data_IF_303835896022
#
_entry.id   IF_303835896022
#
_cell.length_a   1.000
_cell.length_b   1.000
_cell.length_c   1.000
_cell.angle_alpha   90.00
_cell.angle_beta   90.00
_cell.angle_gamma   90.00
#
_symmetry.space_group_name_H-M   'P 1'
#
loop_
_entity.id
_entity.type
_entity.pdbx_description
1 polymer ?
#
# COMPACT_ATOMS: atom_id res chain seq x y z
N UNK A 1 23.92 -19.24 -13.51
CA UNK A 1 22.33 -18.94 -13.43
C UNK A 1 22.20 -17.87 -11.59
N UNK A 2 22.09 -16.77 -11.91
CA UNK A 2 22.25 -15.38 -11.00
C UNK A 2 21.04 -16.00 -10.43
N UNK A 3 21.19 -16.28 -9.22
CA UNK A 3 20.05 -16.95 -8.00
C UNK A 3 19.01 -15.36 -7.73
N UNK A 4 18.01 -15.97 -8.38
CA UNK A 4 17.18 -14.86 -8.36
C UNK A 4 16.68 -14.48 -6.49
N UNK A 5 16.72 -12.94 -6.24
CA UNK A 5 16.94 -12.85 -4.85
C UNK A 5 15.22 -13.35 -4.31
N UNK A 6 15.52 -14.15 -3.58
CA UNK A 6 14.13 -14.74 -2.72
C UNK A 6 13.26 -13.62 -2.86
N UNK A 7 12.16 -14.24 -2.78
CA UNK A 7 10.77 -12.50 -2.69
C UNK A 7 10.78 -11.78 -1.65
N UNK A 8 11.44 -11.01 -0.94
CA UNK A 8 11.28 -10.92 0.74
C UNK A 8 9.86 -11.23 1.19
N UNK A 9 9.67 -12.09 2.30
CA UNK A 9 8.34 -12.09 2.65
C UNK A 9 8.34 -11.96 4.58
N UNK A 10 7.42 -11.64 5.03
CA UNK A 10 7.27 -11.65 6.22
C UNK A 10 8.33 -10.74 7.33
N UNK A 11 8.12 -10.31 8.80
CA UNK A 11 8.71 -9.22 8.79
C UNK A 11 10.07 -9.47 9.68
N UNK A 12 10.15 -11.01 9.53
CA UNK A 12 11.63 -11.31 10.44
C UNK A 12 12.65 -11.17 9.40
N UNK A 13 13.93 -10.89 11.03
CA UNK A 13 15.03 -10.49 9.76
C UNK A 13 14.85 -8.56 9.31
N UNK A 14 13.93 -8.15 9.61
CA UNK A 14 13.76 -7.05 9.45
C UNK A 14 14.62 -6.09 9.23
N UNK A 15 15.52 -5.69 11.15
CA UNK A 15 16.72 -5.24 11.15
C UNK A 15 17.53 -5.18 10.09
N UNK A 16 18.25 -6.41 9.44
CA UNK A 16 18.93 -5.95 8.08
C UNK A 16 18.50 -5.70 6.97
N UNK A 17 17.48 -5.04 6.91
CA UNK A 17 16.75 -4.69 5.85
C UNK A 17 16.18 -3.33 5.82
N UNK A 18 16.49 -2.58 5.19
CA UNK A 18 16.43 -0.74 4.61
C UNK A 18 15.84 -0.66 3.30
N UNK A 19 15.66 0.30 2.97
CA UNK A 19 14.12 0.90 2.03
C UNK A 19 15.75 1.93 0.82
N UNK A 20 15.69 1.28 -0.29
CA UNK A 20 16.55 1.85 -1.36
C UNK A 20 15.84 2.96 -2.04
N UNK A 21 16.36 4.16 -1.69
CA UNK A 21 15.67 5.38 -2.07
C UNK A 21 16.32 5.55 -3.48
N UNK A 22 17.45 5.39 -3.66
CA UNK A 22 18.32 5.78 -4.91
C UNK A 22 17.41 4.71 -6.06
N UNK A 23 17.30 3.28 -5.28
CA UNK A 23 16.63 2.30 -6.69
C UNK A 23 15.11 2.75 -6.97
N UNK A 24 14.51 3.74 -5.99
CA UNK A 24 13.13 4.03 -5.92
C UNK A 24 13.11 5.41 -7.12
N UNK A 25 14.05 6.20 -6.45
CA UNK A 25 14.86 6.97 -7.42
C UNK A 25 14.57 6.78 -9.02
N UNK A 26 16.03 6.03 -9.09
CA UNK A 26 15.69 5.04 -10.78
C UNK A 26 14.77 5.05 -11.36
N UNK A 27 13.89 4.05 -10.90
CA UNK A 27 12.57 3.35 -10.83
C UNK A 27 11.52 4.64 -11.69
N UNK A 28 11.67 5.81 -10.80
CA UNK A 28 10.72 6.63 -10.88
C UNK A 28 10.61 7.40 -12.24
N UNK A 29 12.32 8.51 -12.56
CA UNK A 29 12.89 8.19 -13.54
C UNK A 29 12.19 7.61 -14.70
N UNK A 30 12.24 6.41 -15.37
CA UNK A 30 11.75 5.54 -15.85
C UNK A 30 10.53 5.58 -16.03
N UNK A 31 9.58 5.45 -15.09
CA UNK A 31 8.29 5.79 -15.06
C UNK A 31 7.78 6.89 -16.06
N UNK A 32 8.43 8.18 -15.35
CA UNK A 32 8.11 9.46 -15.93
C UNK A 32 8.05 9.45 -17.00
N UNK A 33 9.03 9.25 -17.78
CA UNK A 33 9.37 8.96 -19.30
C UNK A 33 8.06 8.03 -19.92
N UNK A 34 8.36 6.82 -19.27
CA UNK A 34 7.47 6.13 -20.32
C UNK A 34 6.01 6.53 -20.19
N UNK A 35 5.52 7.47 -18.95
CA UNK A 35 4.09 7.94 -18.86
C UNK A 35 4.06 9.16 -20.31
N UNK A 36 5.14 10.10 -20.21
CA UNK A 36 5.54 11.00 -21.16
C UNK A 36 5.30 10.71 -22.52
N UNK A 37 5.94 9.38 -22.96
CA UNK A 37 5.48 8.40 -24.25
C UNK A 37 4.57 8.35 -24.86
N UNK A 38 3.85 8.06 -23.32
CA UNK A 38 2.42 7.68 -23.87
C UNK A 38 1.63 8.26 -23.92
N UNK A 39 1.48 10.01 -24.20
CA UNK A 39 0.84 10.38 -23.97
C UNK A 39 0.87 10.94 -25.71
N UNK A 40 2.05 10.95 -26.14
CA UNK A 40 2.14 11.20 -27.86
C UNK A 40 1.66 10.17 -28.54
N UNK A 41 1.71 8.59 -28.09
CA UNK A 41 1.28 7.37 -28.76
C UNK A 41 -0.38 6.75 -28.30
N UNK A 42 -0.86 7.36 -27.21
CA UNK A 42 -2.41 6.96 -27.01
C UNK A 42 -3.12 7.45 -27.65
N UNK A 43 -4.11 6.97 -28.41
CA UNK A 43 -5.24 6.65 -29.60
C UNK A 43 -6.23 7.40 -28.13
N UNK A 44 -6.71 8.60 -28.53
CA UNK A 44 -7.40 9.25 -27.76
C UNK A 44 -8.79 9.36 -28.68
N UNK A 45 -10.16 8.98 -28.01
CA UNK A 45 -11.08 8.74 -28.66
C UNK A 45 -12.43 10.00 -28.72
N UNK A 46 -11.88 10.85 -27.87
CA UNK A 46 -12.31 12.59 -28.75
C UNK A 46 -11.55 13.36 -28.56
N UNK A 47 -11.79 14.41 -29.40
CA UNK A 47 -10.75 15.07 -29.82
C UNK A 47 -10.41 16.62 -28.53
N UNK A 48 -10.97 16.28 -27.88
CA UNK A 48 -10.87 17.57 -26.53
C UNK A 48 -10.10 17.02 -25.29
N UNK A 49 -10.08 15.43 -25.45
CA UNK A 49 -9.23 14.62 -24.91
C UNK A 49 -7.65 15.08 -25.08
N UNK A 50 -7.10 14.59 -26.40
CA UNK A 50 -6.05 14.92 -27.20
C UNK A 50 -5.74 16.10 -26.93
N UNK A 51 -6.41 16.98 -27.35
CA UNK A 51 -5.94 18.47 -27.18
C UNK A 51 -5.56 18.84 -25.87
N UNK A 52 -6.07 18.30 -24.96
CA UNK A 52 -5.75 18.40 -23.26
C UNK A 52 -4.74 18.00 -22.90
N UNK A 53 -4.24 16.87 -23.31
CA UNK A 53 -3.08 16.16 -22.67
C UNK A 53 -1.78 16.46 -23.77
N UNK A 54 -2.03 16.87 -24.95
CA UNK A 54 -0.98 17.28 -25.77
C UNK A 54 -0.70 18.89 -25.03
N UNK A 55 -1.54 19.49 -24.99
CA UNK A 55 -1.28 21.12 -24.00
C UNK A 55 -1.02 21.35 -22.99
N UNK A 56 -1.27 20.14 -21.83
CA UNK A 56 -1.14 20.09 -20.80
C UNK A 56 0.23 18.97 -19.96
N UNK A 57 -0.06 18.17 -20.54
CA UNK A 57 0.93 17.18 -20.64
C UNK A 57 0.85 15.95 -19.01
N UNK A 58 -0.58 15.65 -18.58
CA UNK A 58 -0.35 15.71 -17.16
C UNK A 58 0.43 14.26 -17.04
N UNK A 59 0.39 13.57 -16.24
CA UNK A 59 0.62 12.56 -15.89
C UNK A 59 0.31 12.02 -14.36
N UNK A 60 0.08 10.53 -13.93
CA UNK A 60 -0.58 10.67 -12.70
C UNK A 60 0.59 8.95 -12.36
N UNK A 61 1.66 8.67 -11.53
CA UNK A 61 2.50 8.44 -10.95
C UNK A 61 1.62 8.31 -9.10
N UNK A 62 1.64 6.48 -9.37
CA UNK A 62 1.21 6.27 -7.96
C UNK A 62 2.34 5.21 -7.40
N UNK A 63 1.38 4.37 -6.38
CA UNK A 63 2.45 3.61 -5.51
C UNK A 63 1.23 2.11 -5.44
N UNK A 64 1.66 1.16 -4.88
CA UNK A 64 1.31 -0.31 -4.51
C UNK A 64 2.08 -0.68 -3.19
N UNK A 65 1.40 -1.45 -2.81
CA UNK A 65 2.52 -2.28 -1.65
C UNK A 65 3.11 -1.52 -0.65
N UNK A 66 2.27 -0.41 0.07
CA UNK A 66 2.98 0.36 1.39
C UNK A 66 2.63 -0.12 2.59
N UNK A 67 1.58 -0.97 2.74
CA UNK A 67 1.51 -1.96 3.94
C UNK A 67 2.75 -2.97 3.53
N UNK A 68 2.82 -3.64 3.15
CA UNK A 68 3.68 -4.92 2.42
C UNK A 68 5.45 -4.32 2.73
N UNK A 69 5.79 -3.21 2.50
CA UNK A 69 6.89 -2.70 2.71
C UNK A 69 7.43 -2.24 4.16
N UNK A 70 6.43 -1.65 4.92
CA UNK A 70 6.18 -1.55 6.24
C UNK A 70 6.42 -2.68 7.20
N UNK A 71 5.63 -4.03 6.76
CA UNK A 71 5.84 -5.51 7.24
C UNK A 71 7.02 -5.51 7.06
N UNK A 72 7.68 -5.80 5.83
CA UNK A 72 8.85 -6.12 5.31
C UNK A 72 10.08 -5.48 6.17
N UNK A 73 10.32 -4.15 6.63
CA UNK A 73 10.84 -3.30 7.66
C UNK A 73 10.52 -3.81 9.03
N UNK A 74 9.21 -4.49 9.23
CA UNK A 74 9.37 -4.95 11.31
C UNK A 74 8.10 -3.46 11.43
N UNK A 75 7.56 -2.31 10.62
CA UNK A 75 7.33 -0.93 11.46
C UNK A 75 5.77 -1.57 11.30
N UNK A 76 4.94 -1.46 12.33
CA UNK A 76 3.56 -1.11 12.77
C UNK A 76 2.89 0.47 11.57
N UNK A 77 1.99 0.13 10.87
CA UNK A 77 1.85 1.03 10.34
C UNK A 77 1.71 2.13 10.76
N UNK A 78 1.05 2.81 12.01
CA UNK A 78 0.50 3.91 12.66
C UNK A 78 2.46 3.97 13.53
N UNK A 79 3.30 3.29 13.18
CA UNK A 79 4.55 3.59 14.05
C UNK A 79 5.03 4.87 13.55
N UNK A 80 5.80 6.10 14.55
CA UNK A 80 6.25 7.37 14.03
C UNK A 80 7.20 6.34 12.59
N UNK A 81 8.12 5.59 12.47
CA UNK A 81 9.20 5.25 11.49
C UNK A 81 8.69 4.93 10.12
N UNK A 82 7.35 4.37 10.47
CA UNK A 82 6.57 4.56 9.13
C UNK A 82 5.84 5.66 8.38
N UNK A 83 5.46 6.66 9.54
CA UNK A 83 5.09 7.96 8.86
C UNK A 83 6.06 8.59 8.65
N UNK A 84 7.26 8.50 8.78
CA UNK A 84 9.10 9.16 8.52
C UNK A 84 8.97 8.71 6.76
N UNK A 85 8.85 7.21 7.10
CA UNK A 85 9.46 6.76 5.84
C UNK A 85 7.97 6.74 4.71
N UNK A 86 7.07 6.66 4.90
CA UNK A 86 6.01 7.54 3.97
C UNK A 86 6.01 8.67 3.68
N UNK A 87 6.43 10.25 4.57
CA UNK A 87 7.12 11.27 4.09
C UNK A 87 8.07 10.70 2.27
N UNK A 88 9.39 10.50 3.09
CA UNK A 88 10.25 10.11 2.29
C UNK A 88 10.14 9.44 1.09
N UNK A 89 8.77 8.49 1.09
CA UNK A 89 8.81 7.79 -0.21
C UNK A 89 8.48 8.73 -1.25
N UNK A 90 7.24 9.60 -1.06
CA UNK A 90 6.47 10.52 -1.92
C UNK A 90 7.39 11.16 -2.20
N UNK A 91 8.60 12.29 -1.25
CA UNK A 91 9.46 12.92 -1.23
C UNK A 91 10.26 12.46 -2.31
N UNK A 92 10.67 11.57 -2.31
CA UNK A 92 11.76 11.07 -3.05
C UNK A 92 10.95 10.91 -4.91
N UNK A 93 9.82 10.07 -4.74
CA UNK A 93 9.25 9.69 -6.03
C UNK A 93 8.73 11.40 -6.78
N UNK A 94 8.52 12.13 -6.04
CA UNK A 94 8.35 13.63 -6.55
C UNK A 94 9.24 14.37 -6.70
N UNK A 95 10.46 14.20 -5.87
CA UNK A 95 11.62 15.03 -6.62
C UNK A 95 12.37 14.47 -7.84
N UNK A 96 12.26 12.93 -7.87
CA UNK A 96 13.18 12.33 -9.12
C UNK A 96 12.03 12.68 -10.41
N UNK A 97 10.65 12.86 -10.13
CA UNK A 97 9.40 12.90 -11.14
C UNK A 97 9.77 14.06 -11.77
N UNK A 98 9.85 15.21 -10.76
CA UNK A 98 9.84 16.93 -11.26
C UNK A 98 11.61 17.08 -12.34
N UNK A 99 12.72 16.33 -11.24
CA UNK A 99 13.93 16.09 -12.08
C UNK A 99 13.77 15.33 -13.45
N UNK A 100 13.15 13.91 -14.14
CA UNK A 100 12.75 13.57 -14.85
C UNK A 100 12.29 14.07 -16.04
N UNK A 101 10.73 15.13 -15.67
CA UNK A 101 10.26 15.94 -16.23
C UNK A 101 11.13 17.25 -16.83
N UNK A 102 12.18 17.80 -16.22
CA UNK A 102 12.50 18.88 -16.67
C UNK A 102 13.81 18.49 -17.59
N UNK A 103 14.51 17.14 -17.25
CA UNK A 103 15.60 16.64 -17.89
C UNK A 103 14.65 16.30 -19.61
N UNK A 104 13.45 16.11 -19.39
CA UNK A 104 13.03 16.08 -20.82
C UNK A 104 12.50 17.28 -20.92
N UNK A 105 11.70 18.39 -20.77
CA UNK A 105 12.16 19.64 -21.30
C UNK A 105 13.16 20.47 -21.67
N UNK A 106 14.79 20.23 -20.74
CA UNK A 106 15.53 20.25 -21.32
C UNK A 106 15.89 20.05 -22.79
N UNK A 107 14.92 18.92 -23.65
CA UNK A 107 15.37 18.38 -25.32
C UNK A 107 14.28 18.41 -25.76
N UNK A 108 12.99 18.31 -25.07
CA UNK A 108 11.16 19.08 -25.92
C UNK A 108 11.06 20.04 -25.33
N UNK A 109 11.66 21.01 -25.15
CA UNK A 109 11.03 22.12 -24.61
C UNK A 109 9.56 21.52 -23.04
N UNK A 110 9.23 22.64 -22.11
CA UNK A 110 8.39 22.57 -21.48
C UNK A 110 6.79 22.23 -22.22
N UNK A 111 5.76 21.82 -21.33
CA UNK A 111 4.62 21.58 -22.33
C UNK A 111 4.14 23.11 -22.35
N UNK A 112 2.76 23.56 -23.39
CA UNK A 112 2.55 24.40 -23.66
C UNK A 112 2.19 25.52 -22.80
N UNK A 113 1.52 25.28 -21.71
CA UNK A 113 0.91 26.03 -20.55
C UNK A 113 1.88 26.24 -19.75
N UNK A 114 3.30 25.59 -19.63
CA UNK A 114 4.24 25.84 -18.72
C UNK A 114 4.17 27.50 -18.08
N UNK A 115 4.29 28.66 -19.16
CA UNK A 115 4.78 30.00 -18.34
C UNK A 115 3.20 30.40 -17.60
N UNK A 116 3.78 30.78 -16.84
CA UNK A 116 2.23 31.40 -15.37
C UNK A 116 2.13 30.62 -14.93
N UNK A 117 2.49 29.21 -14.99
CA UNK A 117 2.45 27.93 -13.83
C UNK A 117 2.88 28.40 -12.51
N UNK A 118 2.71 28.10 -11.34
CA UNK A 118 3.52 28.13 -10.10
C UNK A 118 4.68 27.77 -10.12
N UNK A 119 5.23 26.53 -11.01
CA UNK A 119 6.47 25.78 -11.14
C UNK A 119 7.50 26.95 -11.66
N UNK A 120 6.56 27.79 -12.51
CA UNK A 120 7.64 28.48 -13.63
C UNK A 120 7.62 29.37 -12.96
N UNK A 121 6.91 30.25 -11.46
CA UNK A 121 7.73 31.05 -10.32
C UNK A 121 7.99 30.32 -9.30
N UNK A 122 8.80 29.32 -9.95
CA UNK A 122 9.70 28.43 -8.78
C UNK A 122 9.05 27.73 -7.59
N UNK A 123 7.61 27.78 -7.43
CA UNK A 123 6.58 27.58 -6.51
C UNK A 123 6.09 25.76 -6.37
N UNK A 124 6.95 24.89 -6.11
CA UNK A 124 6.94 23.58 -6.28
C UNK A 124 5.10 23.31 -4.88
N UNK A 125 4.97 21.89 -5.13
CA UNK A 125 3.95 21.72 -3.93
C UNK A 125 4.04 21.47 -2.69
N UNK A 126 5.52 21.28 -2.22
CA UNK A 126 5.86 21.43 -0.47
C UNK A 126 5.14 23.00 -0.37
N UNK A 127 5.67 23.77 -1.33
CA UNK A 127 5.79 25.24 -1.14
C UNK A 127 3.85 25.76 -1.05
N UNK A 128 3.30 25.28 -1.62
CA UNK A 128 1.70 25.39 -1.36
C UNK A 128 1.53 24.99 -0.40
N UNK A 129 2.27 24.50 0.61
CA UNK A 129 1.84 23.21 1.87
C UNK A 129 2.08 24.16 2.91
N UNK A 130 3.20 25.06 2.69
CA UNK A 130 4.25 25.61 3.40
C UNK A 130 4.88 24.56 4.27
N UNK A 131 5.60 23.76 3.67
CA UNK A 131 6.19 22.54 3.66
C UNK A 131 7.65 22.85 3.75
N UNK A 132 8.83 22.64 4.30
CA UNK A 132 9.84 22.81 4.15
C UNK A 132 10.17 21.16 3.88
N UNK A 133 10.63 20.77 2.63
CA UNK A 133 11.31 19.35 2.68
C UNK A 133 12.49 18.97 2.98
N UNK A 134 12.83 17.58 3.21
CA UNK A 134 13.86 16.99 4.17
C UNK A 134 15.18 17.74 3.26
N UNK A 135 15.77 17.31 4.03
CA UNK A 135 17.64 17.14 3.54
C UNK A 135 18.22 16.07 2.26
N UNK A 136 17.22 15.18 2.33
CA UNK A 136 17.13 13.83 1.82
C UNK A 136 17.38 13.97 -0.28
N UNK A 137 17.35 15.37 -0.68
CA UNK A 137 17.55 15.79 -2.21
C UNK A 137 17.42 17.21 -2.03
N UNK A 138 18.46 17.16 -2.92
CA UNK A 138 18.67 18.87 -3.17
C UNK A 138 18.07 19.89 -4.33
N UNK A 139 16.73 20.00 -2.90
CA UNK A 139 15.88 21.00 -3.82
C UNK A 139 16.06 22.26 -4.31
N UNK A 140 16.98 22.83 -4.21
CA UNK A 140 17.43 24.04 -5.08
C UNK A 140 18.27 23.79 -6.03
N UNK A 141 18.96 22.53 -5.85
CA UNK A 141 19.61 22.24 -7.37
C UNK A 141 18.43 21.51 -8.30
N UNK A 142 17.27 21.66 -8.20
CA UNK A 142 16.24 20.91 -8.60
C UNK A 142 15.79 21.92 -9.07
N UNK A 143 15.39 22.82 -8.22
CA UNK A 143 15.02 24.43 -8.72
C UNK A 143 15.32 25.36 -9.82
N UNK A 144 16.92 25.37 -9.69
CA UNK A 144 17.78 25.89 -11.03
C UNK A 144 17.87 24.96 -12.13
N UNK A 145 17.50 23.88 -12.19
CA UNK A 145 16.99 23.26 -13.06
C UNK A 145 16.04 23.31 -13.58
N UNK A 146 14.95 23.15 -13.23
CA UNK A 146 13.52 23.60 -13.31
C UNK A 146 13.24 25.28 -13.67
N UNK A 147 14.16 26.31 -13.35
CA UNK A 147 14.11 27.53 -13.41
C UNK A 147 14.75 27.62 -14.95
N UNK A 148 15.96 26.77 -15.36
CA UNK A 148 16.68 26.70 -16.26
C UNK A 148 15.77 26.28 -17.65
N UNK A 149 15.26 25.20 -17.46
CA UNK A 149 14.61 24.24 -18.06
C UNK A 149 13.32 24.27 -18.53
N UNK A 150 12.81 24.39 -17.80
CA UNK A 150 11.09 24.25 -17.34
C UNK A 150 10.98 23.01 -17.43
N UNK A 151 9.57 22.41 -17.08
CA UNK A 151 9.53 20.98 -16.87
C UNK A 151 8.22 20.53 -18.07
N UNK A 152 8.17 19.01 -18.57
CA UNK A 152 7.52 18.78 -19.78
C UNK A 152 6.26 18.14 -19.04
N UNK A 153 5.73 17.92 -18.03
CA UNK A 153 4.46 17.44 -17.31
C UNK A 153 4.13 18.49 -16.15
N UNK A 154 2.80 19.17 -16.42
CA UNK A 154 2.42 19.84 -15.85
C UNK A 154 1.89 19.46 -14.12
N UNK A 155 1.73 17.56 -14.31
CA UNK A 155 1.29 17.59 -13.24
C UNK A 155 2.02 15.72 -13.13
N UNK A 156 2.26 15.16 -12.02
CA UNK A 156 3.18 14.45 -11.99
C UNK A 156 2.43 12.80 -10.67
N UNK A 157 1.87 13.47 -9.71
CA UNK A 157 2.01 12.53 -8.46
C UNK A 157 0.17 12.55 -8.84
N UNK A 158 -0.15 11.03 -8.37
CA UNK A 158 -1.80 10.78 -8.01
C UNK A 158 -1.73 9.56 -7.87
N UNK A 159 -1.76 9.36 -6.41
CA UNK A 159 -1.99 7.75 -5.73
C UNK A 159 -3.31 7.23 -6.13
N UNK A 160 -3.30 6.25 -7.08
CA UNK A 160 -4.76 5.66 -7.61
C UNK A 160 -5.49 4.59 -6.91
N UNK A 161 -6.10 3.89 -6.89
CA UNK A 161 -6.64 2.72 -6.71
C UNK A 161 -5.78 1.56 -7.25
N UNK A 162 -5.33 0.33 -7.00
CA UNK A 162 -4.86 -0.52 -7.64
C UNK A 162 -4.67 -1.73 -7.66
N UNK A 163 -6.81 -1.60 -7.44
CA UNK A 163 -7.15 -2.82 -6.87
C UNK A 163 -6.62 -4.36 -8.01
N UNK A 164 -7.05 -4.09 -9.15
CA UNK A 164 -6.21 -5.54 -10.25
C UNK A 164 -4.51 -5.50 -10.29
N UNK A 165 -4.17 -4.43 -10.42
CA UNK A 165 -2.37 -4.55 -10.70
C UNK A 165 -1.80 -4.82 -9.33
N UNK A 166 -1.69 -4.79 -8.22
CA UNK A 166 -1.33 -5.05 -6.72
C UNK A 166 -1.92 -6.74 -6.97
N UNK A 167 -3.10 -7.01 -7.09
CA UNK A 167 -2.88 -8.11 -7.18
C UNK A 167 -2.55 -9.26 -8.07
N UNK A 168 -2.23 -8.40 -9.07
CA UNK A 168 -1.25 -9.39 -10.39
C UNK A 168 0.08 -9.06 -9.60
N UNK A 169 0.52 -8.73 -8.98
CA UNK A 169 1.78 -8.62 -8.11
C UNK A 169 2.12 -9.51 -6.91
N UNK A 170 0.70 -9.46 -6.72
CA UNK A 170 0.84 -9.97 -5.46
C UNK A 170 1.26 -8.95 -4.02
N UNK A 171 0.59 -7.94 -4.03
CA UNK A 171 1.32 -6.44 -3.22
C UNK A 171 -0.32 -6.09 -2.62
N UNK A 172 -0.58 -5.26 -0.87
CA UNK A 172 -1.37 -4.76 -0.56
C UNK A 172 -1.90 -3.58 -1.71
N UNK A 173 -2.97 -3.06 -1.71
CA UNK A 173 -3.64 -2.11 -2.37
C UNK A 173 -3.23 -0.64 -2.26
N UNK A 174 -2.13 -0.01 -3.10
CA UNK A 174 -1.96 1.14 -2.63
C UNK A 174 -1.30 1.62 -2.22
N UNK A 175 -1.75 3.07 -1.08
CA UNK A 175 -0.92 3.28 0.38
C UNK A 175 -1.83 2.85 0.98
N UNK A 176 -2.84 1.84 1.67
CA UNK A 176 -3.87 1.33 2.46
C UNK A 176 -3.07 0.73 3.25
N UNK A 177 -3.28 0.48 4.78
CA UNK A 177 -3.10 -0.83 5.55
C UNK A 177 -4.11 -2.02 5.22
N UNK A 178 -3.58 -3.27 5.34
CA UNK A 178 -4.50 -4.30 5.20
C UNK A 178 -5.86 -4.40 6.04
N UNK A 179 -6.65 -4.71 5.21
CA UNK A 179 -8.27 -4.68 5.52
C UNK A 179 -8.52 -5.81 6.50
N UNK A 180 -7.67 -6.70 6.06
CA UNK A 180 -8.17 -8.15 6.98
C UNK A 180 -6.68 -9.17 6.80
N UNK A 181 -6.07 -9.87 7.53
CA UNK A 181 -5.14 -10.57 7.68
C UNK A 181 -5.59 -12.02 6.75
N UNK A 182 -6.66 -12.03 6.31
CA UNK A 182 -7.74 -13.39 6.38
C UNK A 182 -8.89 -13.18 5.19
N UNK A 183 -8.65 -13.25 4.36
CA UNK A 183 -10.00 -12.85 3.38
C UNK A 183 -10.71 -14.31 2.58
N UNK A 184 -11.66 -14.13 2.38
CA UNK A 184 -12.24 -15.13 1.62
C UNK A 184 -12.06 -14.81 -0.17
N UNK A 185 -11.78 -15.61 -1.01
CA UNK A 185 -11.73 -15.14 -2.41
C UNK A 185 -12.54 -16.52 -3.11
N UNK A 186 -13.38 -15.76 -4.02
CA UNK A 186 -14.42 -16.76 -4.72
C UNK A 186 -13.89 -16.65 -6.11
N UNK A 187 -13.27 -17.83 -6.44
CA UNK A 187 -12.98 -17.99 -7.82
C UNK A 187 -14.35 -19.13 -8.38
N UNK A 188 -13.89 -19.25 -10.21
CA UNK A 188 -15.26 -20.08 -10.45
C UNK A 188 -14.96 -21.93 -9.99
N UNK A 189 -13.86 -21.76 -9.50
CA UNK A 189 -13.48 -23.19 -8.68
C UNK A 189 -14.04 -23.70 -7.62
N UNK A 190 -14.36 -22.71 -6.78
CA UNK A 190 -14.80 -22.71 -5.02
C UNK A 190 -14.47 -21.16 -4.17
N UNK A 191 -14.79 -21.03 -3.17
CA UNK A 191 -14.16 -20.05 -2.31
C UNK A 191 -13.16 -20.61 -1.59
N UNK A 192 -12.18 -19.58 -1.34
CA UNK A 192 -10.79 -20.30 -1.43
C UNK A 192 -10.13 -19.20 -0.04
N UNK A 193 -9.65 -19.44 1.31
CA UNK A 193 -9.26 -18.48 2.29
C UNK A 193 -7.64 -18.22 2.19
N UNK A 194 -7.46 -17.03 1.77
CA UNK A 194 -6.36 -16.20 1.72
C UNK A 194 -5.57 -15.73 2.60
N UNK A 195 -5.13 -16.22 2.79
CA UNK A 195 -3.72 -15.74 4.18
C UNK A 195 -2.90 -14.20 3.94
N UNK A 196 -2.44 -13.42 4.71
CA UNK A 196 -1.64 -12.65 4.47
C UNK A 196 -0.67 -13.30 4.48
N UNK A 197 0.44 -13.46 3.08
CA UNK A 197 1.16 -14.11 3.06
C UNK A 197 2.57 -13.56 3.86
N UNK A 198 3.13 -12.64 4.57
CA UNK A 198 3.73 -12.27 5.31
C UNK A 198 3.52 -12.89 6.44
N UNK A 199 2.22 -12.87 6.97
CA UNK A 199 1.93 -13.43 8.59
C UNK A 199 1.72 -14.84 8.23
N UNK A 200 1.15 -15.13 7.45
CA UNK A 200 1.80 -16.94 6.79
C UNK A 200 3.32 -17.39 7.56
N UNK A 201 3.82 -16.39 6.62
CA UNK A 201 5.58 -16.69 6.82
C UNK A 201 6.11 -16.74 7.98
N UNK A 202 5.81 -15.71 8.84
CA UNK A 202 6.15 -15.10 10.29
C UNK A 202 5.36 -16.21 11.26
N UNK A 203 4.69 -16.86 11.41
CA UNK A 203 3.92 -18.05 12.05
C UNK A 203 4.18 -19.21 11.69
N UNK A 204 4.47 -18.94 10.31
CA UNK A 204 5.56 -20.83 9.81
C UNK A 204 6.69 -20.74 10.74
N UNK A 205 7.56 -19.78 10.39
CA UNK A 205 8.91 -19.86 10.78
C UNK A 205 9.16 -19.40 12.52
N UNK A 206 7.91 -19.59 12.62
CA UNK A 206 7.83 -19.23 14.39
C UNK A 206 7.53 -20.66 15.15
N UNK A 207 6.94 -21.69 14.03
CA UNK A 207 6.60 -23.07 14.59
C UNK A 207 4.85 -22.33 15.03
N UNK A 208 4.46 -21.58 15.35
CA UNK A 208 3.17 -21.53 15.37
C UNK A 208 1.79 -21.88 14.36
N UNK A 209 1.84 -21.39 13.42
CA UNK A 209 1.18 -21.71 12.35
C UNK A 209 0.59 -23.34 12.47
N UNK A 210 -0.92 -23.18 12.23
CA UNK A 210 -1.83 -24.25 12.47
C UNK A 210 -2.89 -24.11 12.04
N UNK A 211 -3.71 -25.34 11.48
CA UNK A 211 -5.59 -25.17 11.82
C UNK A 211 -6.14 -24.63 12.56
N UNK A 212 -5.82 -24.67 13.91
CA UNK A 212 -6.65 -24.35 15.16
C UNK A 212 -6.20 -22.38 14.97
N UNK A 213 -4.84 -22.32 14.78
CA UNK A 213 -4.49 -20.51 14.50
C UNK A 213 -5.36 -19.98 13.53
N UNK A 214 -5.53 -20.74 12.06
CA UNK A 214 -6.31 -20.23 11.11
C UNK A 214 -7.67 -20.25 11.50
N UNK A 215 -8.16 -21.08 12.05
CA UNK A 215 -9.28 -21.11 12.87
C UNK A 215 -9.47 -19.45 13.64
N UNK A 216 -9.14 -19.68 14.54
CA UNK A 216 -8.94 -18.35 15.57
C UNK A 216 -8.65 -17.11 14.61
N UNK A 217 -8.13 -16.83 13.44
CA UNK A 217 -7.79 -15.88 13.11
C UNK A 217 -9.32 -15.66 11.97
N UNK A 218 -9.59 -16.53 11.75
CA UNK A 218 -11.08 -16.35 10.92
C UNK A 218 -11.71 -15.70 11.85
N UNK A 219 -12.19 -16.45 12.85
CA UNK A 219 -13.36 -16.01 14.13
C UNK A 219 -13.11 -15.12 14.79
N UNK A 220 -12.06 -14.11 14.46
CA UNK A 220 -11.60 -12.64 15.05
C UNK A 220 -11.75 -12.29 13.29
N UNK A 221 -12.14 -12.61 12.53
CA UNK A 221 -12.56 -11.26 11.25
C UNK A 221 -10.65 -11.11 10.39
N UNK A 222 -10.25 -12.05 10.69
CA UNK A 222 -8.71 -11.47 10.63
C UNK A 222 -8.01 -10.84 11.21
N UNK A 223 -8.33 -10.56 12.46
CA UNK A 223 -7.51 -9.78 13.62
C UNK A 223 -6.56 -10.53 14.31
N UNK A 224 -5.47 -10.64 14.82
CA UNK A 224 -4.57 -11.16 15.20
C UNK A 224 -4.29 -11.02 16.95
N UNK A 225 -5.16 -10.01 17.11
CA UNK A 225 -5.11 -9.11 18.59
C UNK A 225 -5.40 -9.64 19.58
N UNK A 226 -6.11 -10.56 19.33
CA UNK A 226 -6.76 -11.10 20.58
C UNK A 226 -6.29 -12.46 21.26
N UNK A 227 -5.49 -13.14 19.93
CA UNK A 227 -4.75 -14.10 19.60
C UNK A 227 -3.41 -14.78 21.23
N UNK A 228 -3.95 -15.36 22.03
CA UNK A 228 -2.61 -15.62 23.57
C UNK A 228 -1.42 -15.66 22.45
N UNK A 229 -1.21 -16.49 21.53
CA UNK A 229 -0.57 -17.52 21.04
C UNK A 229 0.83 -16.88 19.87
N UNK A 230 0.16 -15.07 19.58
CA UNK A 230 0.81 -14.43 18.97
C UNK A 230 1.55 -13.61 19.88
N UNK A 231 2.96 -13.34 19.47
CA UNK A 231 3.57 -12.27 19.99
C UNK A 231 3.01 -10.89 20.34
N UNK A 232 3.79 -10.18 21.27
CA UNK A 232 2.82 -8.72 20.95
C UNK A 232 3.52 -7.63 19.92
N UNK A 233 5.03 -8.24 19.20
CA UNK A 233 5.68 -7.15 19.04
C UNK A 233 4.83 -7.50 17.44
N UNK A 234 4.28 -9.15 16.99
CA UNK A 234 3.99 -9.13 15.84
C UNK A 234 2.29 -8.74 15.40
N UNK A 235 1.67 -8.55 16.55
CA UNK A 235 0.45 -7.94 16.96
C UNK A 235 0.45 -6.63 16.56
N UNK A 236 1.66 -5.60 16.62
CA UNK A 236 1.62 -3.91 16.40
C UNK A 236 1.92 -4.56 14.68
N UNK A 237 2.90 -5.46 14.00
CA UNK A 237 2.82 -5.20 12.56
C UNK A 237 1.68 -5.27 12.08
N UNK A 238 0.89 -6.50 12.26
CA UNK A 238 -0.15 -7.19 11.85
C UNK A 238 -1.45 -6.54 11.73
N UNK A 239 -1.22 -5.20 12.54
CA UNK A 239 -2.61 -4.55 12.69
C UNK A 239 -3.66 -4.56 11.75
N UNK A 240 -5.21 -4.56 11.47
CA UNK A 240 -5.81 -4.39 10.43
C UNK A 240 -6.34 -3.12 10.28
N UNK A 241 -6.62 -2.59 8.86
CA UNK A 241 -7.56 -1.42 8.83
C UNK A 241 -7.93 -0.73 10.20
N UNK A 242 -9.00 -1.37 10.31
CA UNK A 242 -10.21 -1.15 11.64
C UNK A 242 -9.60 -0.94 13.15
N UNK A 243 -7.91 -1.26 13.34
CA UNK A 243 -7.32 -1.31 14.60
C UNK A 243 -6.52 -0.29 14.57
N UNK A 244 -6.40 0.91 13.15
CA UNK A 244 -5.27 1.60 13.00
C UNK A 244 -6.34 2.82 13.70
N UNK A 245 -6.32 3.90 13.90
CA UNK A 245 -6.70 5.30 14.10
C UNK A 245 -6.67 5.71 12.81
N UNK A 246 -7.89 6.22 12.15
CA UNK A 246 -8.28 6.96 11.07
C UNK A 246 -7.34 8.27 11.19
N UNK A 247 -7.52 8.69 12.70
CA UNK A 247 -6.86 10.21 12.03
C UNK A 247 -5.37 9.96 11.90
N UNK A 248 -4.78 8.78 12.45
CA UNK A 248 -3.36 8.89 11.76
C UNK A 248 -3.44 8.24 10.37
N UNK A 249 -4.46 7.63 9.59
CA UNK A 249 -4.24 7.49 8.19
C UNK A 249 -4.24 9.23 7.71
N UNK A 250 -5.42 9.70 7.98
CA UNK A 250 -5.48 11.02 7.70
C UNK A 250 -4.14 12.25 7.97
N UNK A 251 -3.45 12.00 9.01
CA UNK A 251 -2.27 12.70 9.33
C UNK A 251 -0.92 12.18 8.15
N UNK A 252 -0.81 10.79 7.91
CA UNK A 252 -0.15 10.09 6.70
C UNK A 252 -0.57 10.87 5.40
N UNK A 253 -1.57 10.69 5.15
CA UNK A 253 -2.29 11.32 4.08
C UNK A 253 -1.88 12.89 3.78
N UNK A 254 -1.80 13.23 4.98
CA UNK A 254 -1.27 14.84 4.94
C UNK A 254 0.26 15.02 4.59
N UNK A 255 1.00 14.45 5.00
CA UNK A 255 2.58 14.10 5.33
C UNK A 255 2.97 13.84 3.57
N UNK A 256 2.33 12.95 3.01
CA UNK A 256 2.62 12.52 1.80
C UNK A 256 2.10 13.80 0.62
N UNK A 257 0.21 14.29 1.10
CA UNK A 257 -0.18 14.90 0.08
C UNK A 257 0.68 16.44 -0.40
N UNK A 258 1.53 16.82 0.21
CA UNK A 258 2.79 17.96 0.30
C UNK A 258 3.83 17.33 -0.53
N UNK A 259 4.25 16.14 -1.43
CA UNK A 259 4.52 15.88 -2.38
C UNK A 259 3.56 15.20 -3.94
N UNK A 260 1.89 15.58 -3.72
CA UNK A 260 1.08 15.63 -4.30
C UNK A 260 0.74 16.30 -5.38
N UNK A 261 0.89 16.32 -6.27
CA UNK A 261 0.25 17.84 -7.38
C UNK A 261 -0.70 17.56 -7.67
N UNK A 262 -1.45 16.41 -7.52
CA UNK A 262 -2.75 16.32 -7.73
C UNK A 262 -3.77 15.66 -6.72
N UNK A 263 -4.16 14.70 -6.20
CA UNK A 263 -4.31 14.23 -5.10
C UNK A 263 -4.54 12.77 -4.84
N UNK A 264 -5.34 12.24 -3.86
CA UNK A 264 -4.50 10.78 -3.42
C UNK A 264 -6.30 9.89 -3.32
N UNK A 265 -6.51 8.31 -3.26
CA UNK A 265 -7.85 8.22 -3.45
C UNK A 265 -7.59 7.51 -1.78
N UNK A 266 -7.48 8.33 -0.89
CA UNK A 266 -8.35 7.97 0.60
C UNK A 266 -9.50 7.46 0.92
N UNK A 267 -9.26 5.97 1.34
CA UNK A 267 -10.85 5.54 2.31
C UNK A 267 -10.28 5.79 3.21
N UNK A 268 -11.86 5.66 3.91
CA UNK A 268 -11.91 5.64 5.26
C UNK A 268 -12.42 4.57 6.07
N UNK A 269 -12.28 3.87 6.99
CA UNK A 269 -12.46 2.94 7.56
C UNK A 269 -13.36 2.86 8.74
N UNK A 270 -14.34 2.72 8.94
CA UNK A 270 -14.85 3.12 10.28
C UNK A 270 -16.11 1.68 10.65
N UNK A 271 -15.73 1.14 11.46
CA UNK A 271 -16.71 0.04 12.03
C UNK A 271 -17.85 -0.08 12.48
N UNK A 272 -18.08 1.34 13.29
CA UNK A 272 -19.62 1.82 13.58
C UNK A 272 -19.45 3.17 13.69
N UNK A 273 -20.13 3.40 11.91
CA UNK A 273 -20.30 4.86 11.41
C UNK A 273 -21.17 6.16 12.33
N UNK A 274 -21.09 7.03 13.27
CA UNK A 274 -22.18 7.83 13.59
C UNK A 274 -21.56 9.11 12.72
N UNK A 275 -22.94 10.09 12.77
CA UNK A 275 -22.91 11.85 12.95
C UNK A 275 -21.84 12.24 13.46
N UNK A 276 -21.08 12.02 14.69
CA UNK A 276 -20.00 12.72 15.22
C UNK A 276 -18.78 12.53 14.92
N UNK A 277 -18.78 10.99 14.42
CA UNK A 277 -17.53 10.46 13.97
C UNK A 277 -16.86 10.88 12.50
N UNK A 278 -17.75 10.99 11.62
CA UNK A 278 -18.22 11.42 10.51
C UNK A 278 -17.72 12.99 10.35
N UNK A 279 -18.63 13.59 11.10
CA UNK A 279 -18.44 14.89 11.04
C UNK A 279 -17.00 15.53 11.39
N UNK A 280 -16.15 14.52 12.15
CA UNK A 280 -15.01 15.45 13.05
C UNK A 280 -14.08 14.60 12.47
N UNK A 281 -14.25 13.52 11.12
CA UNK A 281 -13.16 13.37 10.30
C UNK A 281 -13.45 14.46 9.45
N UNK A 282 -14.08 14.58 8.59
CA UNK A 282 -14.33 14.81 7.96
C UNK A 282 -13.40 16.66 7.68
N UNK A 283 -14.02 17.39 8.74
CA UNK A 283 -13.76 18.40 9.65
C UNK A 283 -12.04 18.61 9.42
N UNK A 284 -11.52 17.20 10.29
CA UNK A 284 -10.34 17.01 10.67
C UNK A 284 -9.56 17.28 9.01
N UNK A 285 -9.85 16.07 8.54
CA UNK A 285 -9.20 16.57 6.98
C UNK A 285 -8.73 17.51 5.87
N UNK A 286 -10.33 18.38 5.80
CA UNK A 286 -10.54 19.69 5.11
C UNK A 286 -9.80 20.58 6.27
N UNK A 287 -9.59 20.57 7.38
CA UNK A 287 -8.46 21.53 8.23
C UNK A 287 -7.13 21.92 7.67
N UNK A 288 -6.84 20.26 7.49
CA UNK A 288 -5.56 19.99 7.31
C UNK A 288 -5.23 20.07 5.85
N UNK A 289 -5.79 20.59 5.07
CA UNK A 289 -5.60 21.17 3.61
C UNK A 289 -5.48 19.88 2.41
N UNK A 290 -6.37 18.45 3.03
CA UNK A 290 -6.18 17.79 2.36
C UNK A 290 -7.15 17.59 0.78
N UNK A 291 -7.16 17.75 -0.29
CA UNK A 291 -7.68 17.64 -1.65
C UNK A 291 -9.19 16.74 -1.79
N UNK A 292 -8.86 15.18 -1.96
CA UNK A 292 -9.18 14.37 -1.38
C UNK A 292 -9.60 14.04 0.42
N UNK A 293 -11.23 14.45 1.12
CA UNK A 293 -10.55 14.50 2.38
C UNK A 293 -10.99 12.37 2.56
N UNK A 294 -12.37 12.31 1.57
CA UNK A 294 -12.16 10.69 1.37
C UNK A 294 -12.77 10.12 0.02
N UNK A 295 -12.43 9.29 -0.23
CA UNK A 295 -12.92 8.52 -1.87
C UNK A 295 -14.36 7.20 -1.30
N UNK A 296 -14.04 6.59 -0.82
CA UNK A 296 -15.15 5.48 -0.07
C UNK A 296 -15.27 5.45 1.69
N UNK A 297 -16.29 5.29 1.98
CA UNK A 297 -16.66 4.68 3.74
C UNK A 297 -16.63 4.04 3.38
N UNK A 298 -15.67 3.22 4.29
CA UNK A 298 -15.99 1.24 4.51
C UNK A 298 -16.31 1.19 5.77
N UNK A 299 -17.71 0.54 6.20
CA UNK A 299 -17.98 -0.06 7.13
C UNK A 299 -18.18 -1.52 7.70
N UNK A 300 -18.66 -1.80 8.63
CA UNK A 300 -18.40 -3.60 9.13
C UNK A 300 -20.08 -3.53 9.57
N UNK A 301 -20.69 -4.34 9.29
CA UNK A 301 -22.18 -4.63 9.76
C UNK A 301 -21.69 -4.51 11.36
N UNK A 302 -22.68 -4.56 12.08
CA UNK A 302 -22.97 -3.93 13.92
C UNK A 302 -22.96 -5.15 14.10
N UNK A 303 -23.98 -6.29 13.60
CA UNK A 303 -23.74 -8.10 14.05
C UNK A 303 -23.17 -8.59 13.28
N UNK A 304 -22.46 -9.51 13.87
CA UNK A 304 -21.70 -10.82 12.99
C UNK A 304 -22.23 -11.62 12.50
N UNK A 305 -22.68 -12.30 11.22
CA UNK A 305 -23.71 -13.34 10.70
C UNK A 305 -22.69 -14.37 11.16
N UNK A 306 -23.75 -15.03 11.54
CA UNK A 306 -23.28 -16.27 12.35
C UNK A 306 -22.34 -16.92 11.45
N UNK A 307 -20.97 -17.21 11.89
CA UNK A 307 -20.22 -17.95 10.98
C UNK A 307 -20.18 -19.43 10.72
N UNK A 308 -20.81 -19.87 10.16
CA UNK A 308 -21.33 -21.18 9.90
C UNK A 308 -20.09 -22.04 9.31
N UNK A 309 -18.88 -21.17 9.03
CA UNK A 309 -17.85 -22.49 8.33
C UNK A 309 -16.99 -22.51 9.50
N UNK A 310 -16.74 -22.31 10.97
CA UNK A 310 -15.86 -22.65 11.87
C UNK A 310 -16.27 -23.31 12.72
N UNK A 311 -15.91 -24.40 13.02
CA UNK A 311 -16.72 -25.78 13.60
C UNK A 311 -16.07 -25.35 15.32
N UNK A 312 -17.13 -24.58 15.96
CA UNK A 312 -17.39 -23.84 17.48
C UNK A 312 -16.43 -25.15 18.26
N UNK A 313 -16.89 -26.66 17.91
CA UNK A 313 -16.42 -27.32 19.02
C UNK A 313 -14.95 -27.44 19.36
N UNK A 314 -13.97 -27.79 18.05
CA UNK A 314 -12.41 -27.76 18.32
C UNK A 314 -12.08 -25.91 19.31
N UNK A 315 -12.67 -24.92 19.54
CA UNK A 315 -12.34 -23.87 20.17
C UNK A 315 -13.19 -24.25 21.46
N UNK A 316 -13.56 -24.28 21.49
CA UNK A 316 -14.39 -25.16 23.09
C UNK A 316 -13.36 -26.15 24.07
N UNK A 317 -13.08 -27.75 23.34
CA UNK A 317 -12.48 -28.74 23.92
C UNK A 317 -11.32 -28.15 24.83
N UNK A 318 -10.32 -26.84 24.50
CA UNK A 318 -9.27 -26.50 25.07
C UNK A 318 -9.31 -25.65 26.36
N UNK A 319 -10.74 -25.06 26.53
CA UNK A 319 -10.89 -24.75 27.85
C UNK A 319 -11.13 -25.93 29.05
N UNK A 320 -11.03 -26.98 28.54
CA UNK A 320 -11.51 -28.13 29.63
C UNK A 320 -9.94 -29.12 29.58
N UNK A 321 -9.15 -29.01 28.72
CA UNK A 321 -8.05 -29.78 28.62
C UNK A 321 -6.80 -29.03 29.22
N UNK A 322 -6.58 -28.75 30.17
CA UNK A 322 -5.24 -28.43 30.89
C UNK A 322 -5.13 -29.10 31.66
N UNK A 323 -5.50 -30.26 31.51
CA UNK A 323 -4.62 -31.11 32.65
C UNK A 323 -4.73 -32.47 31.40
N UNK A 324 -3.18 -33.58 31.62
CA UNK A 324 -2.86 -34.18 30.74
C UNK A 324 -2.34 -33.96 28.35
N UNK A 325 -1.10 -34.68 28.61
CA UNK A 325 -0.34 -34.45 27.59
C UNK A 325 -1.16 -35.03 26.59
N UNK A 326 -0.46 -35.13 25.31
CA UNK A 326 -0.17 -35.34 24.10
C UNK A 326 -1.13 -35.66 22.71
N UNK A 327 -0.97 -35.61 21.63
CA UNK A 327 -1.07 -36.32 20.20
C UNK A 327 -2.80 -35.64 20.01
N UNK A 328 -2.71 -35.36 18.70
CA UNK A 328 -2.70 -35.84 17.49
C UNK A 328 -2.34 -34.16 16.38
N UNK A 329 -1.85 -34.66 15.17
CA UNK A 329 -1.61 -33.84 14.00
C UNK A 329 -3.58 -34.10 13.23
N UNK A 330 -3.75 -33.55 12.96
CA UNK A 330 -5.12 -33.44 12.48
C UNK A 330 -4.87 -32.16 10.91
N UNK A 331 -4.85 -32.72 9.64
CA UNK A 331 -3.95 -32.68 8.29
C UNK A 331 -5.15 -31.86 7.44
N UNK A 332 -5.53 -30.53 7.46
CA UNK A 332 -6.31 -29.91 6.96
C UNK A 332 -5.97 -29.29 5.39
N UNK A 333 -6.38 -29.81 4.19
CA UNK A 333 -6.00 -29.69 3.21
C UNK A 333 -5.68 -28.02 2.62
N UNK A 334 -6.57 -27.52 2.83
CA UNK A 334 -6.50 -26.02 2.97
C UNK A 334 -4.91 -25.41 3.26
N UNK A 335 -4.66 -26.25 4.56
CA UNK A 335 -3.06 -26.10 5.12
C UNK A 335 -2.15 -26.30 4.81
N UNK A 336 -2.26 -27.21 4.31
CA UNK A 336 -1.42 -28.08 3.02
C UNK A 336 -1.11 -27.22 1.81
N UNK A 337 -2.21 -26.73 0.77
CA UNK A 337 -2.32 -25.92 -0.13
C UNK A 337 -1.88 -24.54 0.64
N UNK A 338 -1.95 -23.84 1.31
CA UNK A 338 -1.59 -22.93 2.12
C UNK A 338 -0.03 -22.77 2.14
N UNK A 339 0.82 -23.47 2.58
CA UNK A 339 1.88 -24.35 3.31
C UNK A 339 2.86 -24.49 1.84
N UNK A 340 2.00 -25.18 0.98
CA UNK A 340 3.07 -25.75 -0.55
C UNK A 340 3.02 -24.47 -1.49
N UNK A 341 1.63 -23.03 -1.50
CA UNK A 341 2.03 -21.93 -2.03
C UNK A 341 3.19 -21.21 -1.36
N UNK A 342 3.83 -21.59 -0.12
CA UNK A 342 5.01 -20.83 0.39
C UNK A 342 6.42 -21.77 0.08
N UNK A 343 6.37 -23.18 -0.17
CA UNK A 343 7.18 -23.68 -0.74
C UNK A 343 7.70 -23.44 -1.90
N UNK A 344 8.72 -22.15 -2.09
CA UNK A 344 9.31 -22.09 -3.70
C UNK A 344 9.78 -22.96 -4.18
N UNK A 345 9.98 -24.22 -3.75
CA UNK A 345 10.83 -25.54 -4.54
C UNK A 345 9.64 -26.19 -5.26
N UNK A 346 8.21 -25.78 -5.79
CA UNK A 346 7.48 -26.51 -6.68
C UNK A 346 6.97 -26.17 -7.60
N UNK A 347 7.74 -25.75 -8.54
CA UNK A 347 7.30 -24.49 -9.96
C UNK A 347 6.72 -25.27 -10.72
N UNK A 348 6.76 -26.59 -10.78
CA UNK A 348 6.09 -27.57 -11.72
C UNK A 348 4.95 -28.46 -11.46
N UNK A 349 4.41 -28.04 -10.08
CA UNK A 349 2.97 -28.44 -9.28
C UNK A 349 1.92 -27.74 -10.32
N UNK A 350 2.53 -25.76 -9.91
CA UNK A 350 1.46 -24.86 -10.48
C UNK A 350 1.16 -24.75 -12.11
N UNK A 351 0.35 -25.81 -12.15
CA UNK A 351 -0.28 -25.88 -13.30
C UNK A 351 -1.99 -25.42 -13.10
N UNK A 352 -2.26 -24.30 -12.69
CA UNK A 352 -3.54 -24.53 -11.92
C UNK A 352 -3.73 -22.87 -12.29
N UNK A 353 -3.10 -22.34 -13.12
CA UNK A 353 -3.66 -21.21 -14.36
C UNK A 353 -3.88 -21.73 -15.93
N UNK A 354 -5.38 -21.99 -15.94
CA UNK A 354 -5.53 -22.55 -17.30
C UNK A 354 -6.07 -21.32 -17.99
N UNK A 355 -6.07 -21.65 -19.44
CA UNK A 355 -6.54 -20.44 -20.61
C UNK A 355 -5.65 -19.12 -20.21
#
# INVERSE_FOLDING_TARGET
>A
MESHPSKLVGSRGSKNRYFDFEKLAEVTKMVTYNLNKIIDVNYYPVETARRSNLRHRPIGIGVQGLADTFILLGMSFDSPEAQELNRDIFETIYYHSLKASSEIAAREGPYETYNGSPVSKGILQPDMWNVVPSSRWNWDALRKMILKNGIRNSLLMAPMPTASTSQILGNNECFEPYTSNIYSRRVLSGEFVVVNKHLLHDLTEMGLWSPTLKNKIIYDDGSVQKIPEIPYELKLIYKTVWEIKQKTLVDMAVDRGCYIDQSQSLNIHMDQPNFGKLTSLHFYAWSKGLKTGMYYLRSRAAADAIKFTVDTSILKEKKQKMDDADAEADDDDDTKMAQMVCSLTNRDECMACGS
#
